data_IF_130086816077
#
_entry.id   IF_130086816077
#
_cell.length_a   1.000
_cell.length_b   1.000
_cell.length_c   1.000
_cell.angle_alpha   90.00
_cell.angle_beta   90.00
_cell.angle_gamma   90.00
#
_symmetry.space_group_name_H-M   'P 1'
#
loop_
_entity.id
_entity.type
_entity.pdbx_description
1 polymer ?
#
# COMPACT_ATOMS: atom_id res chain seq x y z
N UNK A 1 16.94 0.49 -4.24
CA UNK A 1 15.58 0.63 -3.42
C UNK A 1 16.47 0.81 -2.21
N UNK A 2 16.33 1.41 -1.62
CA UNK A 2 16.02 1.52 0.28
C UNK A 2 14.73 1.59 0.92
N UNK A 3 14.69 0.40 1.82
CA UNK A 3 13.60 0.35 2.64
C UNK A 3 13.94 0.49 3.50
N UNK A 4 13.13 1.01 4.74
CA UNK A 4 13.33 1.66 5.90
C UNK A 4 11.93 1.23 6.95
N UNK A 5 12.02 0.85 7.77
CA UNK A 5 11.07 0.53 9.10
C UNK A 5 11.64 1.85 9.89
N UNK A 6 10.32 2.67 10.45
CA UNK A 6 10.08 3.83 10.66
C UNK A 6 8.49 3.31 11.38
N UNK A 7 8.64 4.06 13.29
CA UNK A 7 7.68 4.07 13.73
C UNK A 7 7.15 5.64 13.99
N UNK A 8 6.12 6.30 13.57
CA UNK A 8 5.56 7.19 13.48
C UNK A 8 4.12 7.17 13.44
N UNK A 9 3.81 8.58 13.41
CA UNK A 9 2.02 8.70 13.45
C UNK A 9 1.61 9.13 12.44
N UNK A 10 0.72 7.80 11.64
CA UNK A 10 0.77 7.81 9.98
C UNK A 10 0.26 8.89 9.36
N UNK A 11 -0.73 9.89 10.40
CA UNK A 11 -0.65 11.41 9.51
C UNK A 11 -0.14 11.93 9.45
N UNK A 12 1.34 12.20 10.25
CA UNK A 12 2.18 13.30 10.36
C UNK A 12 2.92 12.46 9.24
N UNK A 13 3.15 11.61 8.38
CA UNK A 13 4.36 10.95 7.72
C UNK A 13 3.64 11.77 6.44
N UNK A 14 4.72 12.46 5.83
CA UNK A 14 4.83 12.76 4.46
C UNK A 14 5.19 11.95 3.38
N UNK A 15 3.94 11.00 3.18
CA UNK A 15 4.55 10.54 1.69
C UNK A 15 3.85 10.70 0.27
N UNK A 16 4.26 10.85 -0.67
CA UNK A 16 3.73 10.33 -1.77
C UNK A 16 3.03 9.95 -1.98
N UNK A 17 2.70 8.65 -1.44
CA UNK A 17 1.37 7.92 -1.28
C UNK A 17 1.87 6.68 -0.10
N UNK A 18 0.50 6.68 0.56
CA UNK A 18 0.68 5.32 1.44
C UNK A 18 -0.27 4.50 1.59
N UNK A 19 0.22 3.04 0.94
CA UNK A 19 -0.61 2.18 1.07
C UNK A 19 -1.14 1.25 2.39
N UNK A 20 -2.43 1.10 2.32
CA UNK A 20 -2.74 0.54 3.49
C UNK A 20 -4.05 -0.97 3.04
N UNK A 21 -3.78 -2.09 3.46
CA UNK A 21 -4.29 -3.50 3.86
C UNK A 21 -5.69 -3.23 4.15
N UNK A 22 -6.84 -3.77 3.38
CA UNK A 22 -8.00 -4.21 3.66
C UNK A 22 -8.61 -5.21 2.82
N UNK A 23 -8.90 -6.03 4.59
CA UNK A 23 -9.50 -7.55 3.98
C UNK A 23 -11.22 -7.35 3.58
N UNK A 24 -11.28 -8.79 2.30
CA UNK A 24 -12.64 -9.05 2.10
C UNK A 24 -13.56 -8.86 3.02
N UNK A 25 -14.92 -8.15 2.56
CA UNK A 25 -15.71 -8.04 3.67
C UNK A 25 -15.52 -6.99 5.02
N UNK A 26 -14.43 -6.44 4.85
CA UNK A 26 -14.55 -5.30 6.17
C UNK A 26 -15.99 -4.31 5.60
N UNK A 27 -17.13 -3.94 6.76
CA UNK A 27 -17.45 -3.55 6.67
C UNK A 27 -18.06 -1.96 7.35
N UNK A 28 -16.92 -2.33 8.42
CA UNK A 28 -16.43 -1.28 9.65
C UNK A 28 -14.93 -1.54 9.90
N UNK A 29 -15.11 0.23 10.03
CA UNK A 29 -13.50 0.45 10.28
C UNK A 29 -13.08 0.42 11.84
N UNK A 30 -11.31 -0.06 12.15
CA UNK A 30 -11.31 0.12 12.99
C UNK A 30 -9.99 0.96 13.78
N UNK A 31 -9.72 1.27 14.72
CA UNK A 31 -8.27 1.51 15.06
C UNK A 31 -7.79 3.22 14.29
N UNK A 32 -6.28 2.78 13.53
CA UNK A 32 -5.96 3.99 12.50
C UNK A 32 -6.41 3.95 11.80
N UNK A 33 -7.05 2.93 10.96
CA UNK A 33 -7.78 2.96 9.04
C UNK A 33 -8.75 3.82 9.53
N UNK A 34 -9.60 3.98 10.76
CA UNK A 34 -10.98 4.99 10.52
C UNK A 34 -10.33 6.21 11.27
N UNK A 35 -9.41 6.52 11.75
CA UNK A 35 -8.64 7.61 11.97
C UNK A 35 -8.29 7.97 10.54
N UNK A 36 -7.48 7.78 9.81
CA UNK A 36 -7.52 7.85 8.38
C UNK A 36 -8.57 8.34 7.92
N UNK A 37 -9.88 7.68 7.41
CA UNK A 37 -10.85 7.79 6.93
C UNK A 37 -11.56 9.01 7.36
N UNK A 38 -11.63 9.49 8.47
CA UNK A 38 -12.26 10.29 8.78
C UNK A 38 -11.39 11.59 8.83
N UNK A 39 -9.69 11.50 9.09
CA UNK A 39 -9.16 12.65 7.81
C UNK A 39 -9.28 12.84 6.67
N UNK A 40 -10.00 11.38 5.93
CA UNK A 40 -10.55 12.01 4.08
C UNK A 40 -11.86 12.60 4.15
N UNK A 41 -12.56 12.76 5.24
CA UNK A 41 -13.96 12.52 4.87
C UNK A 41 -15.05 11.55 5.04
N UNK A 42 -14.65 10.40 5.44
CA UNK A 42 -15.46 9.04 5.36
C UNK A 42 -15.13 8.42 3.34
N UNK A 43 -14.11 8.82 2.98
CA UNK A 43 -14.57 8.38 1.89
C UNK A 43 -14.18 7.01 1.21
N UNK A 44 -13.12 6.33 2.70
CA UNK A 44 -13.00 4.92 2.57
C UNK A 44 -14.22 4.18 2.84
N UNK A 45 -14.93 4.26 3.88
CA UNK A 45 -16.30 3.86 4.20
C UNK A 45 -17.10 3.88 2.86
N UNK A 46 -17.23 4.99 2.30
CA UNK A 46 -18.02 5.35 1.34
C UNK A 46 -17.43 4.31 -0.05
N UNK A 47 -16.21 4.32 -0.21
CA UNK A 47 -15.89 3.12 -1.68
C UNK A 47 -16.02 1.49 -1.04
N UNK A 48 -16.07 1.23 0.01
CA UNK A 48 -16.20 -0.31 0.77
C UNK A 48 -17.79 -0.56 0.53
N UNK A 49 -18.74 0.77 1.11
CA UNK A 49 -20.42 0.90 0.83
C UNK A 49 -20.90 0.49 -0.21
N UNK A 50 -20.76 1.21 -1.37
CA UNK A 50 -20.64 1.03 -2.75
C UNK A 50 -20.41 -0.14 -3.44
N UNK A 51 -19.09 -0.09 -2.86
CA UNK A 51 -18.75 -1.48 -3.69
C UNK A 51 -17.65 -1.74 -4.74
N UNK A 52 -17.67 0.00 -4.73
CA UNK A 52 -16.37 0.10 -5.83
C UNK A 52 -15.07 -0.54 -5.39
N UNK A 53 -14.54 -0.56 -3.98
CA UNK A 53 -13.35 -1.31 -3.78
C UNK A 53 -14.00 -2.50 -2.52
N UNK A 54 -13.66 -3.79 -2.67
CA UNK A 54 -14.37 -5.39 -1.62
C UNK A 54 -13.55 -5.76 -1.20
N UNK A 55 -12.04 -5.29 -1.13
CA UNK A 55 -10.80 -5.34 -0.40
C UNK A 55 -10.25 -7.04 -0.75
N UNK A 56 -10.95 -8.29 -2.39
CA UNK A 56 -10.54 -8.96 -2.78
C UNK A 56 -8.95 -8.77 -3.01
N UNK A 57 -8.06 -10.31 -2.85
CA UNK A 57 -6.99 -10.58 -3.09
C UNK A 57 -6.87 -9.98 -4.60
N UNK A 58 -6.03 -8.65 -4.51
CA UNK A 58 -5.83 -8.46 -5.84
C UNK A 58 -6.47 -7.03 -6.38
N UNK A 59 -7.53 -6.70 -5.64
CA UNK A 59 -8.16 -4.93 -5.59
C UNK A 59 -7.39 -4.31 -5.52
N UNK A 60 -7.19 -3.06 -5.95
CA UNK A 60 -6.17 -1.84 -5.62
C UNK A 60 -7.20 -0.39 -6.28
N UNK A 61 -7.44 0.48 -5.47
CA UNK A 61 -7.58 2.17 -5.47
C UNK A 61 -6.68 2.83 -5.11
N UNK A 62 -6.63 3.57 -5.71
CA UNK A 62 -6.31 4.96 -5.40
C UNK A 62 -6.95 6.24 -5.25
N UNK A 63 -7.21 6.71 -3.76
CA UNK A 63 -7.87 7.94 -3.50
C UNK A 63 -6.90 8.88 -3.11
N UNK A 64 -7.05 10.11 -3.47
CA UNK A 64 -6.63 11.52 -3.32
C UNK A 64 -6.97 12.25 -2.41
N UNK A 65 -6.46 12.47 -1.31
CA UNK A 65 -6.39 13.12 0.09
C UNK A 65 -6.87 14.61 -0.02
N UNK A 66 -7.38 15.56 0.90
CA UNK A 66 -7.52 16.26 1.11
C UNK A 66 -6.46 17.70 0.80
N UNK A 67 -6.05 18.94 0.09
CA UNK A 67 -4.69 19.50 -0.17
C UNK A 67 -3.99 19.71 1.24
N UNK A 68 -5.09 20.02 2.88
CA UNK A 68 -4.48 20.24 3.61
C UNK A 68 -4.34 19.20 4.82
N UNK A 69 -4.38 17.85 4.35
CA UNK A 69 -3.68 16.95 4.82
C UNK A 69 -2.20 16.81 4.24
N UNK A 70 -1.30 15.78 5.02
CA UNK A 70 0.01 15.37 4.86
C UNK A 70 0.06 14.27 3.62
N UNK A 71 -1.37 13.77 3.60
CA UNK A 71 -1.62 12.25 2.68
C UNK A 71 -2.24 12.78 1.61
N UNK A 72 -1.29 13.08 0.39
CA UNK A 72 -1.63 13.28 -0.85
C UNK A 72 -2.15 12.33 -1.55
N UNK A 73 -2.21 10.88 -1.56
CA UNK A 73 -2.73 9.70 -1.69
C UNK A 73 -2.81 8.46 -1.12
N UNK A 74 -3.72 8.08 -0.65
CA UNK A 74 -4.01 6.63 -0.04
C UNK A 74 -3.95 5.81 -1.19
N UNK A 75 -3.43 4.69 -1.15
CA UNK A 75 -3.37 3.84 -2.00
C UNK A 75 -4.20 2.18 -1.03
N UNK A 76 -5.35 1.99 -1.19
CA UNK A 76 -6.20 0.46 -1.26
C UNK A 76 -5.91 -0.58 -1.53
N UNK A 77 -5.63 -1.34 -1.12
CA UNK A 77 -4.64 -2.66 -1.24
C UNK A 77 -6.02 -4.02 -0.25
N UNK A 78 -6.43 -4.56 -1.62
CA UNK A 78 -7.44 -5.84 -1.08
C UNK A 78 -6.10 -7.20 -1.23
N UNK A 79 -6.46 -7.73 0.40
CA UNK A 79 -5.95 -8.58 1.45
C UNK A 79 -6.60 -9.82 0.78
N UNK A 80 -7.88 -9.91 0.64
CA UNK A 80 -8.38 -10.96 0.58
C UNK A 80 -9.02 -11.69 1.69
N UNK A 81 -9.81 -12.59 1.51
CA UNK A 81 -9.99 -13.36 3.19
C UNK A 81 -8.94 -13.32 4.17
N UNK A 82 -9.64 -13.20 5.21
CA UNK A 82 -8.22 -12.96 6.38
C UNK A 82 -7.99 -14.30 6.89
N UNK A 83 -8.71 -15.67 6.79
CA UNK A 83 -8.38 -17.15 6.92
C UNK A 83 -7.31 -17.19 5.78
N UNK A 84 -7.12 -17.19 4.91
CA UNK A 84 -6.31 -17.28 4.00
C UNK A 84 -4.89 -15.99 4.00
N UNK A 85 -4.97 -15.47 4.46
CA UNK A 85 -3.62 -14.56 4.80
C UNK A 85 -2.70 -14.87 5.79
N UNK A 86 -1.59 -15.10 4.79
CA UNK A 86 -0.54 -15.16 5.18
C UNK A 86 0.83 -14.39 4.60
N UNK A 87 2.27 -14.71 5.31
CA UNK A 87 3.47 -13.97 4.88
C UNK A 87 3.44 -13.66 3.24
N UNK A 88 2.98 -14.45 2.37
CA UNK A 88 3.30 -14.33 1.15
C UNK A 88 1.92 -13.19 0.29
N UNK A 89 0.88 -13.53 1.12
CA UNK A 89 0.13 -11.84 1.00
C UNK A 89 0.61 -10.93 1.35
N UNK A 90 1.45 -10.82 2.39
CA UNK A 90 2.40 -9.52 2.71
C UNK A 90 3.20 -9.04 1.61
N UNK A 91 3.76 -10.06 1.19
CA UNK A 91 5.00 -9.85 -0.22
C UNK A 91 4.35 -9.66 -1.36
N UNK A 92 3.19 -10.18 -1.74
CA UNK A 92 1.84 -9.85 -2.89
C UNK A 92 1.22 -7.99 -2.45
N UNK A 93 1.16 -7.77 -1.47
CA UNK A 93 0.44 -6.72 -1.35
C UNK A 93 1.57 -5.78 -1.59
N UNK A 94 2.39 -5.69 -0.47
CA UNK A 94 3.80 -4.68 -0.73
C UNK A 94 4.36 -4.60 -2.35
N UNK A 95 4.65 -5.85 -2.87
CA UNK A 95 4.74 -5.63 -4.50
C UNK A 95 3.73 -4.56 -5.26
N UNK A 96 3.02 -5.21 -5.30
CA UNK A 96 1.50 -4.42 -5.47
C UNK A 96 1.91 -3.16 -5.14
N UNK A 97 2.31 -2.50 -4.14
CA UNK A 97 1.89 -0.60 -3.96
C UNK A 97 3.28 -0.23 -4.27
N UNK A 98 4.23 -1.11 -4.79
CA UNK A 98 5.34 -0.57 -5.66
C UNK A 98 5.35 -0.51 -6.90
N UNK A 99 4.24 -1.33 -7.57
CA UNK A 99 4.19 -1.70 -9.14
C UNK A 99 2.90 0.02 -9.09
N UNK A 100 2.12 0.24 -8.48
CA UNK A 100 1.24 1.29 -8.41
C UNK A 100 2.06 2.65 -8.05
N UNK A 101 2.95 2.65 -7.51
CA UNK A 101 3.72 3.75 -7.17
C UNK A 101 4.28 4.07 -8.65
N UNK A 102 5.36 2.92 -9.11
CA UNK A 102 6.32 2.93 -10.60
C UNK A 102 5.35 3.63 -11.70
N UNK A 103 3.96 3.02 -11.64
CA UNK A 103 2.99 3.50 -12.75
C UNK A 103 2.82 4.78 -12.29
N UNK A 104 2.61 5.05 -11.67
CA UNK A 104 2.12 6.69 -11.42
C UNK A 104 3.34 7.62 -10.88
N UNK A 105 4.77 6.74 -11.36
CA UNK A 105 5.91 7.91 -11.44
C UNK A 105 6.25 8.56 -10.36
N UNK A 106 6.01 7.50 -8.58
CA UNK A 106 6.43 8.43 -7.65
C UNK A 106 7.16 7.73 -7.34
N UNK A 107 8.67 8.40 -6.85
CA UNK A 107 10.07 7.91 -6.45
C UNK A 107 9.68 7.45 -4.97
N UNK A 108 8.96 7.80 -4.15
CA UNK A 108 9.05 7.24 -3.14
C UNK A 108 7.15 6.92 -2.59
N UNK A 109 7.31 5.59 -1.92
CA UNK A 109 5.88 5.53 -1.00
C UNK A 109 6.00 4.74 0.67
N UNK A 110 4.91 5.23 1.31
CA UNK A 110 4.92 4.29 2.32
C UNK A 110 3.95 2.88 2.64
N UNK A 111 4.30 1.50 3.17
CA UNK A 111 3.18 1.13 3.26
C UNK A 111 3.44 0.63 4.76
N UNK A 112 1.38 1.09 5.70
CA UNK A 112 1.16 0.81 6.49
C UNK A 112 1.22 -0.91 7.16
N UNK A 113 1.45 -1.15 7.84
CA UNK A 113 1.79 -3.02 8.77
C UNK A 113 0.88 -2.99 9.62
N UNK A 114 -0.12 -1.80 9.95
CA UNK A 114 -1.72 -2.12 11.17
C UNK A 114 -1.87 -3.10 10.84
N UNK A 115 -2.58 -2.98 9.34
CA UNK A 115 -3.57 -4.23 8.67
C UNK A 115 -3.15 -5.70 8.87
N UNK A 116 -2.00 -6.17 9.71
CA UNK A 116 -1.00 -7.67 9.61
C UNK A 116 -0.59 -7.37 11.09
N UNK A 117 -1.46 -7.19 11.78
CA UNK A 117 -1.36 -6.87 13.84
C UNK A 117 -0.60 -8.08 14.25
N UNK A 118 -1.74 -8.84 13.30
CA UNK A 118 -1.77 -10.66 13.92
C UNK A 118 -0.66 -11.01 13.61
N UNK A 119 0.73 -10.40 12.95
CA UNK A 119 1.80 -11.50 12.64
C UNK A 119 3.02 -10.73 13.66
N UNK A 120 3.51 -11.13 13.76
CA UNK A 120 5.19 -10.74 13.90
C UNK A 120 5.56 -8.94 13.80
N UNK A 121 5.70 -8.33 14.04
CA UNK A 121 6.21 -7.07 13.69
C UNK A 121 7.40 -7.05 12.45
N UNK A 122 8.61 -8.23 12.88
CA UNK A 122 9.68 -8.27 12.53
C UNK A 122 9.17 -9.15 11.18
N UNK A 123 8.46 -9.82 10.99
CA UNK A 123 8.56 -11.48 10.03
C UNK A 123 7.34 -10.63 8.99
N UNK A 124 6.36 -9.56 9.67
CA UNK A 124 5.67 -8.96 8.18
C UNK A 124 6.46 -7.70 7.92
N UNK A 125 7.40 -6.81 8.48
CA UNK A 125 8.24 -6.05 7.84
C UNK A 125 9.27 -6.79 6.65
N UNK A 126 9.71 -7.61 7.45
CA UNK A 126 10.91 -8.30 6.70
C UNK A 126 9.38 -9.14 5.20
N UNK A 127 8.41 -9.59 4.89
CA UNK A 127 7.72 -9.91 4.42
C UNK A 127 7.66 -8.65 3.32
N UNK A 128 7.06 -7.42 3.58
CA UNK A 128 6.92 -6.69 2.91
C UNK A 128 8.21 -5.90 2.29
N UNK A 129 8.79 -5.99 2.90
CA UNK A 129 10.22 -5.50 2.23
C UNK A 129 10.80 -6.37 1.24
N UNK A 130 10.78 -7.91 1.32
CA UNK A 130 10.95 -8.86 0.13
C UNK A 130 10.07 -8.35 -0.85
N UNK A 131 8.89 -8.30 -0.74
CA UNK A 131 7.88 -8.43 -1.69
C UNK A 131 8.21 -6.76 -2.28
N UNK A 132 8.72 -5.69 -2.02
CA UNK A 132 8.75 -4.21 -2.13
C UNK A 132 10.50 -4.54 -3.16
N UNK A 133 10.87 -5.03 -2.37
CA UNK A 133 12.50 -5.23 -3.66
C UNK A 133 12.27 -6.51 -4.99
N UNK A 134 11.58 -7.31 -4.90
CA UNK A 134 11.01 -7.91 -5.58
C UNK A 134 10.41 -7.52 -6.75
N UNK A 135 9.51 -6.60 -6.59
CA UNK A 135 8.28 -6.28 -7.24
C UNK A 135 9.50 -5.07 -8.16
N UNK A 136 10.38 -3.65 -7.48
CA UNK A 136 11.33 -3.44 -7.83
C UNK A 136 12.42 -3.95 -8.63
N UNK A 137 12.63 -4.93 -8.85
CA UNK A 137 13.57 -5.86 -9.58
C UNK A 137 13.23 -5.13 -11.31
N UNK A 138 14.24 -5.25 -12.06
CA UNK A 138 13.61 -5.17 -13.40
C UNK A 138 14.76 -5.48 -14.11
N UNK A 139 14.39 -6.44 -14.72
CA UNK A 139 15.75 -7.38 -15.79
C UNK A 139 16.13 -6.92 -17.00
N UNK A 140 16.62 -5.70 -16.97
CA UNK A 140 17.19 -4.83 -18.56
C UNK A 140 17.96 -5.27 -19.56
N UNK A 141 18.74 -6.32 -19.28
CA UNK A 141 19.99 -6.71 -19.70
C UNK A 141 19.27 -7.47 -21.32
N UNK A 142 17.87 -7.69 -21.30
CA UNK A 142 17.19 -8.35 -23.17
C UNK A 142 16.72 -7.88 -23.73
N UNK A 143 16.20 -6.48 -23.08
CA UNK A 143 15.75 -4.89 -23.66
C UNK A 143 16.28 -4.26 -24.52
N UNK A 144 15.99 -4.74 -25.57
CA UNK A 144 16.52 -3.56 -27.03
C UNK A 144 15.99 -2.49 -27.09
N UNK A 145 15.04 -1.90 -25.97
CA UNK A 145 14.25 -0.69 -26.23
C UNK A 145 14.64 0.13 -25.09
N UNK A 146 15.31 1.24 -24.99
CA UNK A 146 15.56 2.02 -23.70
C UNK A 146 14.48 3.00 -23.34
N UNK A 147 13.58 3.20 -24.16
CA UNK A 147 12.91 4.45 -24.22
C UNK A 147 11.45 4.44 -23.08
N UNK A 148 11.38 3.76 -22.50
CA UNK A 148 10.15 3.72 -21.51
C UNK A 148 10.63 4.04 -20.16
N UNK A 149 10.59 5.39 -20.31
CA UNK A 149 10.76 6.49 -18.87
C UNK A 149 9.13 5.88 -18.15
N UNK A 150 10.01 4.54 -17.05
CA UNK A 150 8.94 4.41 -16.03
C UNK A 150 10.19 4.84 -14.79
N UNK A 151 9.74 6.13 -13.71
CA UNK A 151 10.65 6.29 -12.58
C UNK A 151 10.70 4.95 -11.82
N UNK A 152 12.21 5.04 -11.07
CA UNK A 152 12.14 3.55 -10.41
C UNK A 152 11.72 4.22 -9.01
N UNK A 153 11.18 3.62 -8.43
CA UNK A 153 10.77 3.86 -6.97
C UNK A 153 11.97 3.46 -6.15
N UNK A 154 12.66 4.64 -5.59
CA UNK A 154 14.24 4.32 -5.00
C UNK A 154 13.95 3.70 -3.00
N UNK A 155 12.59 4.36 -2.93
CA UNK A 155 12.34 4.70 -1.33
C UNK A 155 10.84 3.79 -1.09
N UNK A 156 11.31 3.26 0.10
CA UNK A 156 9.51 2.84 0.64
C UNK A 156 10.15 2.87 1.94
#
# INVERSE_FOLDING_TARGET
MVVRYIDVETLKHETPMLAVGVFEGTETLSGWLEIIDRALGGVILRVLSSGDFRGKSGEELVLYGPENTGLKRLLLIGLGQPDKFDSESVRRAAGRAVRVAERMRLGSLSISLDAFSNFDAASTAQAAAEGAVLAAWKFRELKTDKSTGTSDVTTL
#
